data_IF_336119546122
#
_entry.id   IF_336119546122
#
_cell.length_a   1.000
_cell.length_b   1.000
_cell.length_c   1.000
_cell.angle_alpha   90.00
_cell.angle_beta   90.00
_cell.angle_gamma   90.00
#
_symmetry.space_group_name_H-M   'P 1'
#
loop_
_entity.id
_entity.type
_entity.pdbx_description
1 polymer ?
#
# COMPACT_ATOMS: atom_id res chain seq x y z
N UNK A 1 -24.63 -15.93 -10.46
CA UNK A 1 -24.00 -14.75 -10.49
C UNK A 1 -23.05 -14.65 -8.54
N UNK A 2 -23.47 -16.27 -8.23
CA UNK A 2 -23.04 -15.99 -6.92
C UNK A 2 -21.50 -16.21 -6.13
N UNK A 3 -20.70 -15.80 -7.62
CA UNK A 3 -19.14 -16.39 -6.85
C UNK A 3 -18.08 -15.16 -6.85
N UNK A 4 -18.85 -13.86 -6.45
CA UNK A 4 -18.06 -12.98 -6.09
C UNK A 4 -18.30 -12.60 -4.45
N UNK A 5 -17.46 -13.05 -3.60
CA UNK A 5 -17.85 -12.75 -1.86
C UNK A 5 -17.44 -11.15 -1.59
N UNK A 6 -16.75 -9.98 -2.72
CA UNK A 6 -16.88 -8.88 -2.04
C UNK A 6 -17.17 -8.13 -3.63
N UNK A 7 -18.61 -7.86 -3.57
CA UNK A 7 -18.71 -7.41 -5.25
C UNK A 7 -18.96 -5.65 -4.69
N UNK A 8 -18.92 -5.40 -6.19
CA UNK A 8 -19.10 -3.49 -6.90
C UNK A 8 -20.83 -3.39 -6.43
N UNK A 9 -20.73 -2.49 -5.61
CA UNK A 9 -22.31 -1.80 -5.65
C UNK A 9 -23.05 -2.54 -4.35
N UNK A 10 -22.70 -3.37 -3.83
CA UNK A 10 -22.62 -4.24 -2.61
C UNK A 10 -22.59 -4.08 -1.57
N UNK A 11 -21.75 -2.57 -0.86
CA UNK A 11 -21.24 -1.81 0.10
C UNK A 11 -21.42 -0.33 -0.23
N UNK A 12 -22.00 0.27 1.06
CA UNK A 12 -21.75 2.05 0.94
C UNK A 12 -20.12 2.46 0.48
N UNK A 13 -19.10 1.82 1.12
CA UNK A 13 -17.72 2.31 0.75
C UNK A 13 -17.16 1.80 -0.85
N UNK A 14 -18.04 1.18 -1.13
CA UNK A 14 -17.41 0.75 -2.91
C UNK A 14 -18.83 0.87 -3.88
N UNK A 15 -19.45 1.72 -4.22
CA UNK A 15 -20.77 2.04 -4.73
C UNK A 15 -19.98 1.67 -6.36
N UNK A 16 -18.59 1.91 -7.07
CA UNK A 16 -18.72 1.70 -8.43
C UNK A 16 -17.55 0.13 -8.39
N UNK A 17 -16.68 0.05 -7.47
CA UNK A 17 -15.79 -1.53 -7.90
C UNK A 17 -14.95 -1.20 -6.49
N UNK A 18 -14.59 -2.41 -6.51
CA UNK A 18 -14.33 -2.69 -5.29
C UNK A 18 -12.80 -3.43 -5.85
N UNK A 19 -11.76 -2.94 -5.00
CA UNK A 19 -10.35 -3.00 -5.44
C UNK A 19 -9.85 -3.89 -4.58
N UNK A 20 -8.21 -4.36 -4.45
CA UNK A 20 -7.92 -5.00 -3.82
C UNK A 20 -7.31 -4.82 -2.41
N UNK A 21 -7.59 -6.12 -1.55
CA UNK A 21 -6.79 -5.76 -0.31
C UNK A 21 -6.54 -6.84 0.33
N UNK A 22 -6.33 -6.77 1.61
CA UNK A 22 -5.64 -8.40 2.29
C UNK A 22 -6.45 -8.63 3.51
N UNK A 23 -6.37 -9.79 4.20
CA UNK A 23 -7.38 -10.76 5.24
C UNK A 23 -6.27 -10.83 6.12
N UNK A 24 -7.13 -10.58 7.23
CA UNK A 24 -6.40 -10.82 8.28
C UNK A 24 -7.60 -12.19 9.31
N UNK A 25 -6.76 -13.31 9.78
CA UNK A 25 -7.77 -14.22 10.84
C UNK A 25 -8.29 -13.75 12.51
N UNK A 26 -8.77 -12.16 12.20
CA UNK A 26 -8.89 -11.66 13.39
C UNK A 26 -10.22 -10.74 13.31
N UNK A 27 -10.79 -10.20 14.40
CA UNK A 27 -12.09 -9.40 14.70
C UNK A 27 -11.15 -7.88 14.88
N UNK A 28 -12.19 -6.67 14.78
CA UNK A 28 -11.70 -6.07 14.52
C UNK A 28 -10.78 -5.17 15.88
N UNK A 29 -11.03 -6.05 17.36
CA UNK A 29 -10.27 -5.74 18.34
C UNK A 29 -8.94 -6.77 18.13
N UNK A 30 -8.24 -7.35 17.17
CA UNK A 30 -7.41 -8.34 17.17
C UNK A 30 -7.43 -9.49 17.48
N UNK A 31 -8.39 -9.42 17.87
CA UNK A 31 -8.63 -11.21 18.60
C UNK A 31 -9.11 -12.48 17.45
N UNK A 32 -8.68 -13.88 17.55
CA UNK A 32 -8.67 -14.98 16.94
C UNK A 32 -9.97 -15.34 17.68
N UNK A 33 -11.52 -15.01 17.01
CA UNK A 33 -12.64 -15.83 17.41
C UNK A 33 -13.38 -16.43 16.21
N UNK A 34 -12.43 -16.32 15.17
CA UNK A 34 -12.99 -16.90 13.64
C UNK A 34 -13.71 -16.43 12.62
N UNK A 35 -13.86 -14.66 12.97
CA UNK A 35 -14.08 -13.91 12.03
C UNK A 35 -12.59 -13.66 11.12
N UNK A 36 -13.09 -13.42 9.91
CA UNK A 36 -11.75 -13.42 9.03
C UNK A 36 -12.26 -11.54 8.63
N UNK A 37 -11.01 -10.43 9.20
CA UNK A 37 -10.98 -9.11 8.90
C UNK A 37 -10.37 -8.72 7.61
N UNK A 38 -11.26 -8.58 6.43
CA UNK A 38 -10.52 -7.57 5.15
C UNK A 38 -10.47 -6.19 5.21
N UNK A 39 -9.63 -5.81 5.11
CA UNK A 39 -9.42 -4.47 3.98
C UNK A 39 -9.34 -4.53 2.82
N UNK A 40 -10.28 -3.06 2.14
CA UNK A 40 -9.99 -3.57 0.37
C UNK A 40 -10.56 -1.82 0.47
N UNK A 41 -9.75 -1.83 -0.84
CA UNK A 41 -10.04 -0.21 -1.50
C UNK A 41 -11.65 -0.49 -2.10
N UNK A 42 -12.29 0.95 -1.45
CA UNK A 42 -13.06 0.72 -2.35
C UNK A 42 -13.46 1.93 -3.28
N UNK A 43 -13.92 2.12 -4.41
CA UNK A 43 -14.24 2.96 -5.34
C UNK A 43 -15.43 3.83 -5.48
N UNK A 44 -14.94 5.49 -5.37
CA UNK A 44 -16.36 6.00 -5.59
C UNK A 44 -16.11 7.25 -6.43
N UNK A 45 -15.17 6.97 -7.40
CA UNK A 45 -14.98 8.23 -8.44
C UNK A 45 -13.91 7.29 -9.45
N UNK A 46 -14.15 7.37 -10.92
CA UNK A 46 -13.58 7.28 -11.87
C UNK A 46 -13.45 8.22 -12.56
N UNK A 47 -12.21 8.17 -13.95
CA UNK A 47 -11.46 7.28 -13.74
C UNK A 47 -10.09 7.63 -12.93
N UNK A 48 -9.51 6.37 -12.41
CA UNK A 48 -8.22 6.41 -11.49
C UNK A 48 -7.48 6.14 -12.32
N UNK A 49 -6.24 6.80 -12.92
CA UNK A 49 -4.95 6.41 -13.33
C UNK A 49 -3.63 7.62 -13.04
N UNK A 50 -2.51 6.89 -12.42
CA UNK A 50 -1.51 7.87 -12.08
C UNK A 50 -1.47 9.04 -13.30
N UNK A 51 -1.44 8.63 -14.90
CA UNK A 51 -0.91 9.77 -15.22
C UNK A 51 -1.97 10.91 -15.55
N UNK A 52 -3.67 10.98 -14.61
CA UNK A 52 -4.37 12.25 -15.09
C UNK A 52 -4.08 12.58 -13.43
N UNK A 53 -4.92 13.28 -13.20
CA UNK A 53 -5.16 14.21 -11.69
C UNK A 53 -6.13 13.31 -10.85
N UNK A 54 -5.46 13.38 -9.65
CA UNK A 54 -6.23 12.71 -8.73
C UNK A 54 -7.70 13.24 -8.29
N UNK A 55 -8.80 12.51 -8.94
CA UNK A 55 -10.40 12.96 -8.40
C UNK A 55 -10.15 12.88 -6.51
N UNK A 56 -10.32 13.57 -5.47
CA UNK A 56 -10.58 13.71 -4.53
C UNK A 56 -11.72 12.62 -4.18
N UNK A 57 -11.53 11.46 -2.97
CA UNK A 57 -12.31 10.98 -2.67
C UNK A 57 -12.43 9.60 -3.47
N UNK A 58 -11.66 9.40 -4.27
CA UNK A 58 -12.21 8.18 -5.09
C UNK A 58 -11.46 7.15 -4.83
N UNK A 59 -10.73 6.98 -4.14
CA UNK A 59 -10.03 5.35 -3.47
C UNK A 59 -10.68 5.92 -1.70
N UNK A 60 -11.05 5.08 -1.51
CA UNK A 60 -11.11 4.86 0.19
C UNK A 60 -10.86 3.29 0.83
N UNK A 61 -10.43 3.33 1.97
CA UNK A 61 -9.83 1.68 2.52
C UNK A 61 -11.22 1.61 3.42
N UNK A 62 -11.81 0.97 3.21
CA UNK A 62 -12.84 -0.08 4.05
C UNK A 62 -12.28 -1.20 4.54
N UNK A 63 -13.22 -1.58 5.79
CA UNK A 63 -12.93 -2.97 6.35
C UNK A 63 -14.51 -3.82 6.00
N UNK A 64 -14.29 -5.13 6.08
CA UNK A 64 -15.40 -6.14 6.01
C UNK A 64 -14.83 -7.48 7.27
N UNK A 65 -15.92 -7.32 7.94
CA UNK A 65 -16.03 -8.66 8.45
C UNK A 65 -16.36 -10.35 8.03
N UNK A 66 -16.04 -11.54 8.02
CA UNK A 66 -17.11 -12.24 7.34
C UNK A 66 -16.61 -13.26 8.57
N UNK A 67 -18.16 -14.07 8.86
CA UNK A 67 -17.99 -15.26 10.47
C UNK A 67 -18.57 -16.51 9.33
N UNK A 68 -18.34 -16.63 8.31
CA UNK A 68 -18.91 -18.11 7.37
C UNK A 68 -17.75 -18.11 6.55
N UNK A 69 -16.51 -17.96 7.12
CA UNK A 69 -15.22 -18.46 5.94
C UNK A 69 -15.05 -17.75 4.46
N UNK A 70 -15.57 -16.33 4.36
CA UNK A 70 -15.71 -15.49 3.42
C UNK A 70 -16.66 -15.62 2.70
N UNK A 71 -17.86 -16.25 2.61
CA UNK A 71 -19.25 -16.59 2.00
C UNK A 71 -19.61 -15.61 1.87
N UNK A 72 -19.67 -14.85 3.42
CA UNK A 72 -20.58 -13.32 3.06
C UNK A 72 -19.79 -12.26 3.61
N UNK A 73 -19.90 -11.04 3.96
CA UNK A 73 -19.50 -9.87 4.00
C UNK A 73 -20.30 -9.21 4.98
N UNK A 74 -19.96 -8.38 6.07
CA UNK A 74 -20.41 -7.32 6.80
C UNK A 74 -19.53 -6.45 6.52
N UNK A 75 -20.05 -5.16 6.31
CA UNK A 75 -19.30 -3.91 6.24
C UNK A 75 -19.20 -3.05 7.75
N UNK A 76 -17.91 -3.34 8.42
CA UNK A 76 -17.78 -2.27 9.28
C UNK A 76 -17.63 -1.15 9.41
N UNK A 77 -17.28 -0.52 7.65
CA UNK A 77 -17.07 0.80 7.85
C UNK A 77 -16.14 1.74 6.76
N UNK A 78 -16.05 2.92 5.95
CA UNK A 78 -14.67 3.02 5.62
C UNK A 78 -13.94 3.61 6.79
N UNK A 79 -12.56 3.28 6.90
CA UNK A 79 -11.53 3.55 7.44
C UNK A 79 -10.78 4.30 7.56
N UNK A 80 -10.45 4.50 6.54
CA UNK A 80 -9.37 5.81 6.05
C UNK A 80 -10.27 6.48 4.53
N UNK A 81 -11.27 7.48 4.50
CA UNK A 81 -11.91 8.05 4.01
C UNK A 81 -10.75 8.81 2.57
N UNK A 82 -9.31 8.90 2.81
CA UNK A 82 -8.82 9.27 1.90
C UNK A 82 -7.15 9.72 1.82
N UNK A 83 -6.07 10.10 0.75
CA UNK A 83 -4.43 9.97 1.27
C UNK A 83 -4.25 10.92 2.24
N UNK A 84 -3.41 10.92 2.80
CA UNK A 84 -2.78 12.23 3.93
C UNK A 84 -2.81 13.51 3.40
N UNK A 85 -3.40 14.80 4.16
CA UNK A 85 -3.30 16.13 4.44
C UNK A 85 -2.35 16.26 3.16
N UNK A 86 -2.30 17.67 2.40
CA UNK A 86 -1.57 17.49 1.14
C UNK A 86 -0.80 17.13 0.16
N UNK A 87 -1.18 15.53 0.03
CA UNK A 87 -0.69 14.84 -0.78
C UNK A 87 -1.28 14.88 -2.24
N UNK A 88 -0.47 15.00 -3.05
CA UNK A 88 -0.91 14.84 -4.49
C UNK A 88 -0.56 13.30 -4.89
N UNK A 89 -1.76 12.82 -5.21
CA UNK A 89 -1.27 11.43 -5.44
C UNK A 89 -1.45 10.69 -6.69
N UNK A 90 -0.66 9.60 -7.21
CA UNK A 90 -1.38 8.80 -8.26
C UNK A 90 -2.50 8.03 -8.19
N UNK A 91 -1.93 7.64 -7.14
CA UNK A 91 -3.17 6.16 -6.77
C UNK A 91 -3.08 6.04 -4.85
N UNK A 92 -4.15 5.73 -4.60
CA UNK A 92 -3.80 5.40 -2.84
C UNK A 92 -4.85 4.24 -2.78
N UNK A 93 -4.09 3.13 -2.76
CA UNK A 93 -5.24 1.76 -3.07
C UNK A 93 -4.41 0.31 -2.34
N UNK A 94 -4.80 -0.58 -2.54
CA UNK A 94 -4.35 -2.15 -2.31
C UNK A 94 -4.22 -2.20 -0.83
N UNK A 95 -4.37 -1.98 0.13
CA UNK A 95 -4.37 -1.84 1.35
C UNK A 95 -3.14 -3.40 2.30
N UNK A 96 -2.52 -3.63 2.34
CA UNK A 96 -1.78 -4.84 2.83
C UNK A 96 -1.33 -4.52 4.25
N UNK A 97 -2.09 -5.19 5.35
CA UNK A 97 -2.61 -4.49 6.82
C UNK A 97 -2.12 -6.53 7.54
N UNK A 98 -1.12 -6.00 8.56
CA UNK A 98 -0.14 -6.92 9.00
C UNK A 98 0.04 -6.74 10.38
N UNK A 99 0.46 -7.76 11.50
CA UNK A 99 1.03 -7.49 13.00
C UNK A 99 2.57 -7.67 12.55
N UNK A 100 3.44 -6.98 13.31
CA UNK A 100 4.51 -6.66 13.64
C UNK A 100 5.35 -6.70 14.98
N UNK A 101 5.98 -7.63 15.32
CA UNK A 101 6.74 -7.13 16.66
C UNK A 101 7.65 -6.35 16.51
N UNK A 102 8.54 -7.29 15.40
CA UNK A 102 9.63 -6.42 14.94
C UNK A 102 9.25 -4.80 14.61
N UNK A 103 8.41 -4.39 13.88
CA UNK A 103 8.02 -3.05 13.90
C UNK A 103 7.65 -2.19 15.38
N UNK A 104 7.19 -2.62 16.15
CA UNK A 104 6.79 -2.57 17.30
C UNK A 104 8.35 -2.20 17.99
N UNK A 105 8.75 -3.08 18.05
CA UNK A 105 10.52 -2.93 18.64
C UNK A 105 11.17 -1.70 18.03
N UNK A 106 11.02 -1.56 16.79
CA UNK A 106 11.93 -0.43 16.45
C UNK A 106 11.22 0.72 16.06
N UNK A 107 9.93 1.00 16.20
CA UNK A 107 9.02 2.17 16.82
C UNK A 107 8.44 2.47 18.06
N UNK A 108 9.20 1.35 18.93
CA UNK A 108 9.15 1.73 20.61
C UNK A 108 7.88 1.97 21.23
N UNK A 109 6.75 1.12 19.84
CA UNK A 109 5.78 0.91 20.85
C UNK A 109 5.49 0.44 22.10
N UNK A 110 4.61 0.81 23.17
CA UNK A 110 3.95 0.71 24.41
C UNK A 110 3.20 -0.70 24.44
N UNK A 111 2.64 -0.93 22.97
CA UNK A 111 1.38 -2.09 23.09
C UNK A 111 1.58 -2.92 21.69
N UNK A 112 0.96 -3.77 21.66
CA UNK A 112 1.28 -4.64 20.44
C UNK A 112 0.59 -3.87 18.97
N UNK A 113 1.18 -3.59 17.95
CA UNK A 113 -0.11 -3.13 16.79
C UNK A 113 0.09 -3.48 15.74
N UNK A 114 -0.71 -3.53 14.71
CA UNK A 114 -1.25 -3.77 13.00
C UNK A 114 0.13 -2.60 12.64
N UNK A 115 0.21 -2.92 11.29
CA UNK A 115 0.88 -2.13 10.38
C UNK A 115 0.20 -2.56 9.02
N UNK A 116 -0.10 -0.86 8.27
CA UNK A 116 -0.76 -1.51 6.83
C UNK A 116 0.36 -0.81 5.76
N UNK A 117 0.51 -1.01 4.96
CA UNK A 117 1.32 -0.11 3.69
C UNK A 117 0.16 -0.27 2.65
N UNK A 118 0.47 0.88 1.21
CA UNK A 118 -0.53 0.61 0.67
C UNK A 118 0.31 0.96 -0.90
N UNK A 119 -0.27 1.08 -1.99
CA UNK A 119 0.30 1.41 -3.24
C UNK A 119 0.05 2.87 -3.34
N UNK A 120 1.18 3.72 -3.83
CA UNK A 120 0.75 5.03 -4.19
C UNK A 120 1.43 5.96 -4.99
N UNK A 121 2.05 6.91 -4.94
CA UNK A 121 3.00 8.18 -6.12
C UNK A 121 2.36 9.39 -5.58
N UNK A 122 3.48 10.13 -5.34
CA UNK A 122 3.30 11.09 -5.48
C UNK A 122 3.75 12.58 -6.80
N UNK A 123 2.74 13.18 -7.27
CA UNK A 123 2.93 14.87 -7.84
C UNK A 123 3.57 15.71 -7.04
N UNK A 124 4.45 16.28 -8.16
CA UNK A 124 5.25 18.09 -7.62
C UNK A 124 3.54 18.94 -7.91
N UNK A 125 2.59 18.67 -8.91
CA UNK A 125 1.93 19.47 -9.05
C UNK A 125 1.04 19.06 -10.38
N UNK A 126 0.63 19.81 -11.24
CA UNK A 126 -0.50 19.43 -11.99
C UNK A 126 0.09 18.62 -13.26
N UNK A 127 0.40 17.26 -13.53
CA UNK A 127 0.55 16.29 -14.59
C UNK A 127 -0.14 16.83 -15.86
N UNK A 128 0.73 16.75 -17.33
CA UNK A 128 -0.07 17.27 -18.04
C UNK A 128 -0.88 16.31 -18.24
N UNK A 129 -2.20 16.83 -18.88
CA UNK A 129 -3.37 15.61 -19.74
C UNK A 129 -2.73 14.76 -20.85
N UNK A 130 -1.65 15.30 -21.59
CA UNK A 130 -1.06 14.23 -22.76
C UNK A 130 0.73 14.94 -22.32
N UNK A 131 0.90 13.35 -21.73
CA UNK A 131 2.31 13.18 -22.01
C UNK A 131 3.35 13.77 -22.60
N UNK A 132 4.32 14.26 -23.02
CA UNK A 132 5.39 14.74 -24.23
C UNK A 132 6.38 13.87 -24.27
N UNK A 133 6.06 12.76 -25.46
CA UNK A 133 6.70 11.83 -25.64
C UNK A 133 7.38 11.15 -24.23
N UNK A 134 8.76 10.95 -24.41
CA UNK A 134 8.64 9.73 -23.04
C UNK A 134 8.97 10.58 -22.23
N UNK A 135 8.97 11.86 -22.15
CA UNK A 135 8.80 12.57 -20.45
C UNK A 135 8.10 12.41 -19.64
N UNK A 136 8.56 12.43 -18.54
CA UNK A 136 6.87 12.59 -17.45
C UNK A 136 6.94 13.35 -16.37
N UNK A 137 7.04 14.91 -16.95
CA UNK A 137 7.34 15.86 -16.00
C UNK A 137 5.97 15.46 -14.89
N UNK A 138 6.56 16.48 -13.88
CA UNK A 138 5.24 16.39 -12.89
C UNK A 138 5.24 15.75 -11.97
N UNK A 139 6.14 14.56 -11.99
CA UNK A 139 6.24 13.36 -10.76
C UNK A 139 6.97 13.40 -10.00
N UNK A 140 6.52 13.16 -9.05
CA UNK A 140 8.42 13.19 -7.73
C UNK A 140 8.54 11.35 -7.49
N UNK A 141 7.93 10.85 -7.58
CA UNK A 141 8.10 9.36 -7.64
C UNK A 141 6.90 8.83 -6.63
N UNK A 142 7.24 7.04 -7.00
CA UNK A 142 5.94 6.28 -6.22
C UNK A 142 6.49 6.66 -4.80
N UNK A 143 5.24 5.79 -4.03
CA UNK A 143 5.62 5.86 -2.71
C UNK A 143 4.65 4.80 -1.69
N UNK A 144 5.26 4.34 -0.32
CA UNK A 144 4.46 3.31 -0.23
C UNK A 144 4.36 3.90 1.16
N UNK A 145 2.66 4.13 1.51
CA UNK A 145 2.10 4.98 2.35
C UNK A 145 2.66 3.98 3.95
N UNK A 146 3.20 4.10 5.30
CA UNK A 146 2.85 3.47 6.41
C UNK A 146 1.81 3.98 7.17
N UNK A 147 0.97 2.85 7.94
CA UNK A 147 0.13 3.21 8.71
C UNK A 147 0.12 2.50 10.01
N UNK A 148 -0.46 2.85 10.91
CA UNK A 148 -0.22 1.77 12.17
C UNK A 148 -1.55 1.85 12.88
N UNK A 149 -2.18 0.78 13.58
CA UNK A 149 -3.50 0.50 14.47
C UNK A 149 -2.98 0.05 15.77
N UNK A 150 -3.27 0.35 17.15
CA UNK A 150 -3.10 -0.65 17.85
C UNK A 150 -4.21 -1.89 17.93
N UNK A 151 -3.23 -2.68 18.18
CA UNK A 151 -4.08 -4.49 18.10
C UNK A 151 -5.15 -4.64 18.70
N UNK A 152 -5.40 -3.77 20.13
CA UNK A 152 -6.50 -3.87 20.29
C UNK A 152 -7.77 -2.81 19.82
N UNK A 153 -7.74 -2.09 18.24
CA UNK A 153 -8.53 -1.39 17.72
C UNK A 153 -8.25 -1.16 16.55
N UNK A 154 -8.46 -2.29 15.85
CA UNK A 154 -8.26 -1.99 14.27
C UNK A 154 -9.22 -1.08 13.29
N UNK A 155 -10.21 -0.51 13.85
CA UNK A 155 -10.92 0.92 13.15
C UNK A 155 -10.16 2.19 13.51
N UNK A 156 -8.86 2.11 14.06
CA UNK A 156 -8.15 3.59 14.37
C UNK A 156 -6.59 3.37 14.13
N UNK A 157 -6.72 3.94 12.88
CA UNK A 157 -5.47 3.61 11.84
C UNK A 157 -4.76 5.22 11.72
N UNK A 158 -3.65 5.49 12.02
CA UNK A 158 -2.81 6.30 12.12
C UNK A 158 -1.70 6.33 10.84
N UNK A 159 -1.29 7.50 9.99
CA UNK A 159 -0.58 7.89 9.25
C UNK A 159 0.77 7.78 9.61
N UNK A 160 1.83 7.15 9.05
CA UNK A 160 3.42 7.45 10.34
C UNK A 160 4.21 8.15 9.28
N UNK A 161 3.84 8.01 7.90
CA UNK A 161 4.21 8.50 7.09
C UNK A 161 4.82 7.57 5.77
N UNK A 162 5.40 8.13 4.52
CA UNK A 162 5.84 6.81 3.55
C UNK A 162 6.94 5.90 4.11
N UNK A 163 6.73 4.43 4.02
CA UNK A 163 7.94 3.91 4.16
C UNK A 163 8.88 3.97 3.59
N UNK A 164 8.56 4.17 2.08
CA UNK A 164 9.35 4.14 1.53
C UNK A 164 9.28 5.60 -0.02
N UNK A 165 10.15 5.82 -0.55
CA UNK A 165 10.25 7.38 -1.45
C UNK A 165 11.07 7.24 -2.50
N UNK A 166 11.13 6.42 -3.29
CA UNK A 166 12.70 6.42 -4.59
C UNK A 166 12.08 7.76 -5.00
N UNK A 167 13.02 8.40 -5.99
CA UNK A 167 12.72 9.24 -7.05
C UNK A 167 11.93 8.73 -8.49
N UNK A 168 11.01 9.41 -9.03
CA UNK A 168 10.23 8.84 -10.11
C UNK A 168 11.38 8.57 -11.33
N UNK A 169 10.98 7.50 -11.65
CA UNK A 169 11.48 6.22 -12.74
C UNK A 169 13.05 6.10 -12.28
N UNK A 170 13.33 5.90 -11.49
CA UNK A 170 14.60 5.57 -10.63
C UNK A 170 14.77 3.91 -10.75
N UNK A 171 15.60 3.67 -10.32
CA UNK A 171 16.04 1.78 -10.05
C UNK A 171 16.73 1.49 -9.10
N UNK A 172 16.85 0.68 -8.10
CA UNK A 172 17.72 0.19 -7.75
C UNK A 172 19.32 -0.03 -8.24
N UNK A 173 19.48 -0.34 -9.34
CA UNK A 173 20.66 -0.12 -9.53
C UNK A 173 20.51 -0.25 -11.89
N UNK A 174 20.86 -1.21 -12.45
CA UNK A 174 20.04 -0.89 -13.35
C UNK A 174 19.01 -1.35 -14.08
N UNK A 175 18.16 -0.61 -14.07
CA UNK A 175 16.68 -0.58 -14.66
C UNK A 175 16.53 -2.52 -15.50
N UNK A 176 17.42 -2.68 -16.49
CA UNK A 176 16.81 -3.60 -17.43
C UNK A 176 16.96 -5.29 -16.31
N UNK A 177 17.83 -5.23 -15.01
CA UNK A 177 17.94 -5.96 -14.14
C UNK A 177 17.50 -5.56 -12.75
N UNK A 178 17.03 -4.67 -11.70
CA UNK A 178 16.39 -4.88 -10.87
C UNK A 178 15.08 -4.03 -11.52
N UNK A 179 14.78 -3.72 -12.29
CA UNK A 179 13.47 -3.31 -12.77
C UNK A 179 13.25 -1.72 -12.47
N UNK A 180 12.49 -0.81 -13.05
CA UNK A 180 12.33 0.46 -12.94
C UNK A 180 11.17 0.80 -11.77
N UNK A 181 11.05 1.59 -10.87
CA UNK A 181 10.34 2.28 -9.87
C UNK A 181 9.14 2.64 -10.31
N UNK A 182 9.15 3.31 -11.44
CA UNK A 182 7.76 3.83 -12.57
C UNK A 182 7.47 5.55 -11.42
N UNK A 183 7.00 5.58 -11.65
CA UNK A 183 6.08 6.52 -10.95
C UNK A 183 4.77 6.39 -9.98
N UNK A 184 4.07 4.88 -10.12
CA UNK A 184 2.56 4.84 -8.93
C UNK A 184 3.84 3.22 -8.65
N UNK A 185 3.32 2.80 -7.17
CA UNK A 185 3.33 1.14 -6.90
C UNK A 185 1.83 1.09 -6.67
N UNK A 186 1.53 0.04 -7.15
CA UNK A 186 0.93 -1.35 -6.51
C UNK A 186 0.97 -1.75 -6.27
N UNK A 187 -0.55 -2.66 -5.37
CA UNK A 187 -0.41 -4.36 -4.40
C UNK A 187 1.15 -4.27 -3.40
N UNK A 188 1.45 -3.21 -2.91
CA UNK A 188 2.86 -3.00 -1.78
C UNK A 188 2.54 -4.11 -0.99
N UNK A 189 3.57 -4.50 -0.27
CA UNK A 189 3.41 -5.40 0.47
C UNK A 189 5.27 -5.44 1.43
N UNK A 190 4.87 -5.29 2.76
CA UNK A 190 6.11 -5.21 3.18
C UNK A 190 6.37 -6.86 4.46
N UNK A 191 7.58 -7.40 4.86
CA UNK A 191 7.15 -8.75 5.19
C UNK A 191 8.68 -8.78 5.72
N UNK A 192 8.67 -9.36 6.69
CA UNK A 192 10.29 -9.84 7.00
C UNK A 192 10.91 -11.09 6.93
N UNK A 193 12.24 -11.59 7.12
CA UNK A 193 12.59 -12.85 7.18
C UNK A 193 14.04 -13.14 7.64
N UNK A 194 13.72 -14.14 8.22
CA UNK A 194 15.11 -14.76 9.28
C UNK A 194 16.05 -15.04 8.60
N UNK A 195 17.22 -14.07 8.28
CA UNK A 195 18.46 -14.58 7.58
C UNK A 195 19.98 -14.11 8.49
N UNK A 196 20.67 -15.64 8.28
CA UNK A 196 21.37 -16.49 8.95
C UNK A 196 22.54 -15.29 8.96
N UNK A 197 22.83 -14.86 7.70
CA UNK A 197 24.24 -14.04 7.58
C UNK A 197 23.82 -12.44 8.30
N UNK A 198 22.67 -12.05 8.97
CA UNK A 198 22.27 -10.75 9.41
C UNK A 198 23.10 -10.32 11.10
N UNK A 199 23.56 -11.91 11.38
CA UNK A 199 24.44 -11.57 12.94
C UNK A 199 22.82 -11.99 13.87
N UNK A 200 21.72 -12.68 13.28
CA UNK A 200 20.30 -12.34 13.95
C UNK A 200 19.23 -11.59 14.02
N UNK A 201 19.69 -10.59 13.24
CA UNK A 201 18.30 -9.41 12.81
C UNK A 201 17.54 -9.67 11.41
N UNK A 202 16.48 -9.98 11.58
CA UNK A 202 15.70 -10.34 10.18
C UNK A 202 15.77 -8.91 9.15
N UNK A 203 15.85 -9.71 7.94
CA UNK A 203 15.63 -8.67 6.67
C UNK A 203 14.49 -8.50 6.20
N UNK A 204 14.64 -6.79 6.11
CA UNK A 204 13.15 -6.40 5.42
C UNK A 204 12.76 -7.19 3.92
N UNK A 205 11.95 -7.44 3.15
CA UNK A 205 11.22 -7.07 2.15
C UNK A 205 10.26 -6.34 1.58
N UNK A 206 10.33 -5.59 0.42
CA UNK A 206 9.01 -5.36 0.13
C UNK A 206 8.69 -5.80 -1.28
N UNK A 207 7.44 -5.89 -1.77
CA UNK A 207 7.03 -6.25 -2.90
C UNK A 207 6.14 -5.08 -3.33
N UNK A 208 5.80 -5.07 -5.08
CA UNK A 208 4.96 -3.98 -5.34
C UNK A 208 4.99 -4.36 -6.80
N UNK A 209 3.67 -4.08 -7.74
CA UNK A 209 3.56 -3.50 -8.78
C UNK A 209 4.57 -2.05 -8.47
N UNK A 210 4.81 -1.68 -9.88
CA UNK A 210 5.44 -0.68 -10.75
C UNK A 210 5.36 -0.35 -11.87
N UNK A 211 4.49 0.91 -11.51
CA UNK A 211 4.17 1.76 -13.29
C UNK A 211 4.50 2.64 -13.71
N UNK A 212 4.73 2.71 -15.38
CA UNK A 212 5.66 3.79 -16.00
C UNK A 212 6.65 3.91 -16.30
N UNK A 213 7.37 2.84 -15.66
CA UNK A 213 8.87 2.74 -16.33
C UNK A 213 8.86 1.66 -17.15
N UNK A 214 9.71 2.02 -17.95
CA UNK A 214 9.97 0.88 -19.37
C UNK A 214 11.60 0.97 -19.71
N UNK A 215 11.93 -0.02 -20.28
CA UNK A 215 13.47 -0.22 -21.25
C UNK A 215 12.86 -0.86 -22.61
N UNK A 216 14.63 -0.44 -23.51
CA UNK A 216 14.56 -1.53 -24.15
C UNK A 216 14.09 -3.03 -24.39
N UNK A 217 14.13 -3.41 -23.23
CA UNK A 217 14.08 -5.16 -23.09
C UNK A 217 12.87 -5.04 -22.75
N UNK A 218 12.45 -4.40 -21.77
CA UNK A 218 10.94 -4.65 -21.46
C UNK A 218 10.15 -3.21 -21.39
N UNK A 219 9.69 -3.77 -22.55
CA UNK A 219 8.57 -2.50 -23.38
C UNK A 219 6.77 -2.32 -22.54
N UNK A 220 6.89 -3.58 -21.58
CA UNK A 220 5.48 -3.13 -20.39
C UNK A 220 6.11 -1.83 -19.89
N UNK A 221 4.84 -1.24 -19.09
CA UNK A 221 5.50 0.13 -18.49
C UNK A 221 4.55 -0.47 -17.23
N UNK A 222 4.49 -2.05 -16.96
CA UNK A 222 4.06 -2.59 -15.34
C UNK A 222 5.23 -3.71 -15.41
N UNK A 223 5.87 -3.20 -13.75
CA UNK A 223 6.85 -4.27 -13.19
C UNK A 223 6.24 -5.18 -12.39
N UNK A 224 6.36 -6.31 -11.63
CA UNK A 224 6.60 -6.79 -10.51
C UNK A 224 7.99 -6.84 -10.18
N UNK A 225 7.72 -6.20 -9.10
CA UNK A 225 9.49 -5.62 -7.97
C UNK A 225 9.57 -7.14 -6.84
N UNK A 226 10.39 -6.76 -6.28
CA UNK A 226 10.23 -7.11 -5.00
C UNK A 226 12.27 -6.52 -4.61
N UNK A 227 12.01 -5.99 -3.36
CA UNK A 227 13.59 -5.59 -3.03
C UNK A 227 13.75 -5.96 -1.49
N UNK A 228 15.24 -6.76 -0.94
CA UNK A 228 15.32 -6.42 -0.01
C UNK A 228 16.32 -5.36 1.04
N UNK A 229 15.73 -4.47 2.19
CA UNK A 229 16.37 -3.47 2.92
C UNK A 229 16.64 -3.35 3.90
N UNK A 230 16.86 -2.58 4.64
CA UNK A 230 17.17 -2.52 5.77
C UNK A 230 16.04 -1.11 6.43
N UNK A 231 15.77 -1.47 7.56
CA UNK A 231 14.62 -0.72 8.26
C UNK A 231 15.13 -0.23 9.08
N UNK A 232 14.70 1.30 9.71
CA UNK A 232 14.83 2.23 10.64
C UNK A 232 13.91 3.18 10.84
N UNK A 233 13.91 3.52 12.30
CA UNK A 233 12.85 4.28 12.81
C UNK A 233 13.38 5.99 12.23
N UNK A 234 12.57 6.48 12.06
CA UNK A 234 12.91 8.09 12.00
C UNK A 234 12.33 9.14 13.51
N UNK A 235 12.93 10.63 13.87
CA UNK A 235 12.82 10.77 14.26
C UNK A 235 11.69 11.46 14.63
N UNK A 236 10.50 11.63 13.66
CA UNK A 236 9.15 11.62 13.88
C UNK A 236 8.76 10.84 14.35
N UNK A 237 9.02 9.82 14.25
CA UNK A 237 8.02 8.59 14.76
C UNK A 237 7.92 7.66 13.53
N UNK A 238 8.02 7.71 12.59
CA UNK A 238 7.67 7.16 10.96
C UNK A 238 8.80 5.95 11.04
N UNK A 239 8.64 5.42 10.29
CA UNK A 239 9.94 4.20 9.79
C UNK A 239 10.27 4.43 8.12
N UNK A 240 11.74 4.37 7.90
CA UNK A 240 11.98 4.14 6.45
C UNK A 240 12.99 2.63 5.90
N UNK A 241 12.12 1.97 5.05
CA UNK A 241 12.94 1.15 4.29
C UNK A 241 14.18 1.92 3.46
N UNK A 242 15.12 1.37 3.52
CA UNK A 242 16.47 1.31 2.59
C UNK A 242 16.69 0.24 1.77
N UNK A 243 16.32 0.11 0.45
CA UNK A 243 16.56 -1.08 -0.58
C UNK A 243 17.82 -1.08 -0.58
N UNK A 244 18.83 -2.98 -0.61
CA UNK A 244 19.80 -2.76 -0.53
C UNK A 244 20.32 -3.84 -1.40
N UNK A 245 19.23 -4.42 -1.99
CA UNK A 245 19.35 -5.88 -3.10
C UNK A 245 17.83 -6.23 -3.84
#
# INVERSE_FOLDING_TARGET
DTAVSLAAGGHPSAPLSQFTGTTQPVNIKGEQDGTLLTFATGIHALPTNWKSPYIKGTEVQAMYTSRDSGVTWTEVGTVLAGPPEGWNVTGWRDPSFFPSKELDAALKQSEPHYYMVLGSGLKSGNVPAQLPGAARPGFIGPRMPLYSAPASNLTNWKFLGALWEPTANSSLGVADVTGSYGYNFEVSGLFDLPVASAGGKPAWFVTMGAEGGQTARHKREQWALWNRGGLAARANGSAELTPTS
#
